data_IF_005019491110
#
_entry.id   IF_005019491110
#
_cell.length_a   1.000
_cell.length_b   1.000
_cell.length_c   1.000
_cell.angle_alpha   90.00
_cell.angle_beta   90.00
_cell.angle_gamma   90.00
#
_symmetry.space_group_name_H-M   'P 1'
#
loop_
_entity.id
_entity.type
_entity.pdbx_description
1 polymer ?
#
# COMPACT_ATOMS: atom_id res chain seq x y z
N UNK A 1 -11.15 -3.84 10.47
CA UNK A 1 -9.72 -3.93 9.68
C UNK A 1 -10.35 -3.41 8.54
N UNK A 2 -9.35 -2.25 8.05
CA UNK A 2 -9.93 -1.24 7.10
C UNK A 2 -9.96 -2.36 5.49
N UNK A 3 -11.26 -2.41 4.65
CA UNK A 3 -11.72 -2.70 3.84
C UNK A 3 -10.46 -2.88 2.54
N UNK A 4 -9.84 -1.59 3.06
CA UNK A 4 -8.89 -1.13 2.02
C UNK A 4 -7.93 -1.88 0.88
N UNK A 5 -8.31 -1.79 -0.56
CA UNK A 5 -7.23 -2.44 -1.24
C UNK A 5 -6.71 -1.47 -1.74
N UNK A 6 -5.43 -1.72 -2.47
CA UNK A 6 -4.85 -0.97 -3.28
C UNK A 6 -4.14 -2.12 -4.37
N UNK A 7 -3.96 -1.36 -5.60
CA UNK A 7 -3.44 -2.14 -6.71
C UNK A 7 -1.84 -1.79 -6.48
N UNK A 8 -1.29 -3.45 -6.52
CA UNK A 8 0.55 -3.29 -6.68
C UNK A 8 0.69 -3.65 -7.95
N UNK A 9 1.97 -3.38 -8.61
CA UNK A 9 2.65 -4.13 -10.09
C UNK A 9 3.79 -4.99 -9.74
N UNK A 10 3.74 -6.17 -10.08
CA UNK A 10 5.21 -7.33 -9.63
C UNK A 10 6.25 -6.54 -11.31
N UNK A 11 7.05 -5.77 -10.54
CA UNK A 11 8.44 -5.49 -11.13
C UNK A 11 8.63 -6.52 -12.31
N UNK A 12 8.99 -7.84 -12.17
CA UNK A 12 9.72 -9.05 -12.62
C UNK A 12 8.61 -9.11 -13.91
N UNK A 13 7.38 -8.90 -13.61
CA UNK A 13 6.09 -10.00 -14.52
C UNK A 13 5.28 -8.61 -15.29
N UNK A 14 5.52 -7.02 -15.07
CA UNK A 14 4.37 -6.43 -14.92
C UNK A 14 2.83 -6.40 -14.55
N UNK A 15 2.58 -7.83 -14.17
CA UNK A 15 1.63 -8.28 -13.30
C UNK A 15 0.66 -7.20 -11.94
N UNK A 16 -0.43 -6.97 -12.63
CA UNK A 16 -0.82 -5.67 -11.09
C UNK A 16 -1.66 -7.32 -10.48
N UNK A 17 -1.94 -6.76 -9.18
CA UNK A 17 -2.43 -7.60 -7.90
C UNK A 17 -3.08 -6.69 -7.16
N UNK A 18 -4.39 -6.98 -6.83
CA UNK A 18 -4.91 -6.23 -5.52
C UNK A 18 -4.54 -7.08 -4.12
N UNK A 19 -4.26 -5.90 -3.51
CA UNK A 19 -3.62 -6.44 -1.74
C UNK A 19 -4.48 -5.38 -1.27
N UNK A 20 -4.82 -6.39 -0.22
CA UNK A 20 -5.63 -5.51 1.31
C UNK A 20 -4.04 -4.46 2.12
N UNK A 21 -4.86 -3.20 2.23
CA UNK A 21 -3.67 -2.31 3.55
C UNK A 21 -4.12 -2.90 4.67
N UNK A 22 -3.44 -3.24 5.38
CA UNK A 22 -3.12 -3.55 7.21
C UNK A 22 -2.93 -1.93 7.75
N UNK A 23 -2.02 -1.27 7.40
CA UNK A 23 -1.39 0.15 7.81
C UNK A 23 -0.92 0.86 6.59
N UNK A 24 -1.37 2.06 6.64
CA UNK A 24 -0.98 3.11 6.02
C UNK A 24 -0.58 4.39 6.61
N UNK A 25 0.99 4.84 6.15
CA UNK A 25 0.87 6.08 6.29
C UNK A 25 2.61 6.50 5.21
N UNK A 26 2.85 7.56 5.12
CA UNK A 26 3.64 8.73 4.08
C UNK A 26 4.65 7.44 3.94
N UNK A 27 5.67 6.92 5.19
CA UNK A 27 6.93 6.57 4.98
C UNK A 27 6.69 5.06 5.17
N UNK A 28 5.44 4.17 5.32
CA UNK A 28 5.51 3.45 5.13
C UNK A 28 4.24 2.38 5.16
N UNK A 29 3.90 1.77 4.01
CA UNK A 29 2.71 1.07 3.48
C UNK A 29 2.50 -0.52 3.74
N UNK A 30 1.71 -1.31 4.85
CA UNK A 30 1.67 -2.85 5.30
C UNK A 30 0.68 -3.06 4.52
N UNK A 31 1.03 -4.29 3.93
CA UNK A 31 -0.34 -4.48 2.91
C UNK A 31 0.12 -6.25 2.73
N UNK A 32 -1.29 -6.78 2.67
CA UNK A 32 -1.39 -8.57 3.14
C UNK A 32 -1.85 -8.65 1.75
N UNK A 33 -0.95 -9.56 1.31
CA UNK A 33 -1.18 -10.56 -0.25
C UNK A 33 -2.14 -12.41 0.30
N UNK A 34 -2.96 -12.52 -0.38
CA UNK A 34 -3.65 -14.01 -0.28
C UNK A 34 -4.85 -13.48 0.98
N UNK A 35 -5.61 -14.59 0.72
CA UNK A 35 -6.75 -14.79 2.10
C UNK A 35 -6.84 -15.34 2.98
N UNK A 36 -6.88 -15.48 4.02
CA UNK A 36 -7.20 -16.33 5.22
C UNK A 36 -5.58 -16.76 6.04
N UNK A 37 -5.44 -17.71 6.43
CA UNK A 37 -4.13 -18.13 7.02
C UNK A 37 -3.00 -18.46 6.31
N UNK A 38 -2.65 -18.63 5.18
CA UNK A 38 -1.99 -18.29 4.49
C UNK A 38 -1.44 -16.61 3.41
N UNK A 39 -1.93 -15.97 4.31
CA UNK A 39 -2.01 -14.81 4.26
C UNK A 39 -0.04 -14.40 4.43
N UNK A 40 0.53 -13.07 3.75
CA UNK A 40 1.69 -12.56 3.99
C UNK A 40 1.44 -11.45 4.10
N UNK A 41 2.06 -10.67 5.25
CA UNK A 41 2.45 -9.26 5.28
C UNK A 41 3.60 -8.79 4.48
N UNK A 42 3.28 -7.52 3.83
CA UNK A 42 4.58 -6.95 3.32
C UNK A 42 4.52 -5.41 3.59
N UNK A 43 6.00 -4.97 4.08
CA UNK A 43 6.07 -3.42 3.80
C UNK A 43 6.42 -3.05 2.72
N UNK A 44 5.52 -1.92 1.70
CA UNK A 44 6.29 -1.25 1.23
C UNK A 44 6.93 0.84 1.87
N UNK A 45 8.01 0.56 1.22
CA UNK A 45 8.85 1.88 1.53
C UNK A 45 8.69 2.79 -0.03
N UNK A 46 8.71 3.86 0.31
CA UNK A 46 8.43 5.11 -0.63
C UNK A 46 10.26 4.89 -1.25
N UNK A 47 9.87 5.18 -2.58
CA UNK A 47 11.26 5.46 -3.60
C UNK A 47 12.20 6.38 -3.03
N UNK A 48 13.52 6.59 -2.94
CA UNK A 48 14.09 7.88 -2.91
C UNK A 48 13.34 8.87 -3.63
N UNK A 49 12.59 9.26 -5.30
CA UNK A 49 12.37 10.36 -5.47
C UNK A 49 10.66 10.35 -4.85
N UNK A 50 10.37 9.57 -4.10
CA UNK A 50 8.70 9.73 -3.56
C UNK A 50 7.40 9.69 -4.42
N UNK A 51 8.30 8.81 -5.70
CA UNK A 51 6.71 8.88 -6.49
C UNK A 51 6.37 7.40 -6.66
N UNK A 52 6.81 6.56 -5.95
CA UNK A 52 6.03 5.18 -5.71
C UNK A 52 6.67 4.76 -4.96
N UNK A 53 5.80 3.40 -4.48
CA UNK A 53 6.17 2.59 -3.26
C UNK A 53 6.76 1.07 -3.45
N UNK A 54 7.50 0.58 -3.02
CA UNK A 54 8.38 -0.97 -3.11
C UNK A 54 8.61 -1.15 -2.25
N UNK A 55 8.25 -2.86 -2.34
CA UNK A 55 8.72 -3.52 -1.40
C UNK A 55 9.13 -5.15 -1.90
N UNK A 56 8.89 -6.06 -1.28
CA UNK A 56 9.34 -7.62 -1.77
C UNK A 56 8.00 -8.89 -1.33
N UNK A 57 7.40 -8.95 -1.75
CA UNK A 57 6.52 -9.98 -0.99
C UNK A 57 7.23 -11.68 -2.23
N UNK A 58 6.91 -12.69 -1.50
CA UNK A 58 7.03 -14.08 -2.10
C UNK A 58 8.00 -14.40 -3.46
N UNK A 59 9.30 -13.18 -2.61
CA UNK A 59 10.62 -13.35 -3.15
C UNK A 59 10.43 -12.39 -4.51
N UNK A 60 9.52 -11.85 -5.01
CA UNK A 60 9.43 -10.95 -5.98
C UNK A 60 9.03 -8.99 -5.23
N UNK A 61 9.49 -8.56 -6.14
CA UNK A 61 9.66 -7.19 -6.09
C UNK A 61 8.38 -6.64 -6.35
N UNK A 62 7.44 -5.86 -5.80
CA UNK A 62 6.07 -5.36 -5.81
C UNK A 62 6.32 -3.59 -5.79
N UNK A 63 5.50 -2.68 -6.69
CA UNK A 63 5.48 -1.80 -6.76
C UNK A 63 4.38 -1.08 -6.61
N UNK A 64 3.86 -0.28 -5.32
CA UNK A 64 2.53 0.55 -5.77
C UNK A 64 2.89 1.89 -6.44
N UNK A 65 2.22 2.51 -7.38
CA UNK A 65 2.39 3.18 -8.25
C UNK A 65 1.67 4.33 -7.55
N UNK A 66 1.55 4.93 -6.58
CA UNK A 66 1.50 5.79 -6.10
C UNK A 66 2.43 7.15 -5.34
N UNK A 67 2.66 8.53 -5.20
CA UNK A 67 3.49 9.42 -5.04
C UNK A 67 3.17 9.48 -3.88
N UNK A 68 4.55 9.51 -2.51
CA UNK A 68 4.47 10.28 -1.20
C UNK A 68 3.32 11.47 -0.78
N UNK A 69 3.55 12.46 -1.63
CA UNK A 69 2.79 13.43 -1.63
C UNK A 69 1.24 12.90 -2.03
N UNK A 70 0.83 11.93 -2.93
CA UNK A 70 -0.46 11.39 -3.36
C UNK A 70 -1.37 11.28 -1.93
N UNK A 71 -0.38 10.00 -1.37
CA UNK A 71 -0.27 9.24 0.11
C UNK A 71 -0.81 9.97 0.97
N UNK A 72 0.04 10.86 1.39
CA UNK A 72 0.17 11.73 2.22
C UNK A 72 -1.96 12.68 2.18
N UNK A 73 -1.74 13.25 0.72
CA UNK A 73 -3.52 13.97 0.95
C UNK A 73 -4.16 12.99 0.93
N UNK A 74 -4.27 11.70 0.85
CA UNK A 74 -5.01 10.96 1.01
C UNK A 74 -5.39 10.24 2.50
N UNK A 75 -4.44 10.10 2.92
CA UNK A 75 -4.57 10.22 4.45
C UNK A 75 -5.04 11.12 5.21
N UNK A 76 -4.65 12.94 5.20
CA UNK A 76 -5.07 13.84 5.22
C UNK A 76 -6.73 13.73 4.93
N UNK A 77 -7.23 13.55 3.86
CA UNK A 77 -8.70 13.58 3.87
C UNK A 77 -9.33 12.24 4.80
N UNK A 78 -8.69 11.23 4.71
CA UNK A 78 -9.25 10.35 5.09
C UNK A 78 -9.50 10.43 7.08
N UNK A 79 -8.59 11.33 8.01
CA UNK A 79 -8.33 12.10 8.73
C UNK A 79 -9.73 12.68 8.68
N UNK A 80 -9.40 13.62 8.29
CA UNK A 80 -10.70 14.48 7.93
C UNK A 80 -11.93 14.21 8.29
N UNK A 81 -12.51 12.76 7.27
CA UNK A 81 -13.71 12.63 7.21
C UNK A 81 -14.39 11.37 8.43
N UNK A 82 -12.95 11.00 9.39
CA UNK A 82 -13.30 10.47 10.86
C UNK A 82 -13.49 11.17 11.48
N UNK A 83 -13.14 12.57 11.89
CA UNK A 83 -13.13 13.57 12.53
C UNK A 83 -15.01 14.18 12.07
N UNK A 84 -15.25 14.45 11.38
CA UNK A 84 -16.90 14.79 10.63
C UNK A 84 -17.90 14.07 11.29
N UNK A 85 -17.24 12.45 11.84
CA UNK A 85 -18.16 11.61 12.09
C UNK A 85 -18.67 11.50 13.55
N UNK A 86 -17.92 12.10 14.62
CA UNK A 86 -18.00 12.53 16.03
C UNK A 86 -18.52 12.99 16.11
#
# INVERSE_FOLDING_TARGET
MNEERIKVRVTSSGQELQVGVFSKSAERIEVVLGEGIHSVRCTLTPTRNGTRYVGKAMGREISYERSREEVQADLARAASFREFRR
#
